data_IF_201059771199
#
_entry.id   IF_201059771199
#
_cell.length_a   1.000
_cell.length_b   1.000
_cell.length_c   1.000
_cell.angle_alpha   90.00
_cell.angle_beta   90.00
_cell.angle_gamma   90.00
#
_symmetry.space_group_name_H-M   'P 1'
#
loop_
_entity.id
_entity.type
_entity.pdbx_description
1 polymer ?
#
# COMPACT_ATOMS: atom_id res chain seq x y z
N UNK A 1 11.82 -5.16 9.25
CA UNK A 1 11.10 -3.51 9.13
C UNK A 1 10.74 -3.04 10.12
N UNK A 2 10.79 -1.76 10.19
CA UNK A 2 10.74 -1.17 11.63
C UNK A 2 9.11 -0.66 11.85
N UNK A 3 8.69 -0.29 13.06
CA UNK A 3 7.75 -0.17 13.93
C UNK A 3 6.80 0.85 12.48
N UNK A 4 7.77 2.23 12.37
CA UNK A 4 7.10 3.35 11.86
C UNK A 4 6.15 2.21 10.41
N UNK A 5 7.41 1.57 9.67
CA UNK A 5 6.75 1.44 8.18
C UNK A 5 5.63 0.29 8.34
N UNK A 6 5.80 -0.49 9.79
CA UNK A 6 4.27 -1.11 9.70
C UNK A 6 3.11 -0.87 9.72
N UNK A 7 3.43 0.49 10.41
CA UNK A 7 2.05 1.38 11.07
C UNK A 7 1.43 1.72 9.77
N UNK A 8 2.11 2.36 8.79
CA UNK A 8 1.73 3.28 7.66
C UNK A 8 1.20 1.96 6.65
N UNK A 9 2.02 0.84 6.30
CA UNK A 9 1.62 -0.73 5.61
C UNK A 9 -0.20 -1.14 6.14
N UNK A 10 -0.37 -1.18 7.36
CA UNK A 10 -1.71 -1.57 8.39
C UNK A 10 -2.70 -0.34 7.73
N UNK A 11 -1.63 1.26 7.89
CA UNK A 11 -2.97 2.14 7.53
C UNK A 11 -3.22 1.41 6.16
N UNK A 12 -2.53 1.80 5.26
CA UNK A 12 -2.73 1.54 3.69
C UNK A 12 -3.58 0.44 3.07
N UNK A 13 -3.17 -0.55 4.24
CA UNK A 13 -4.08 -1.96 4.40
C UNK A 13 -5.62 -1.88 4.33
N UNK A 14 -5.86 -1.35 5.67
CA UNK A 14 -6.92 -0.95 5.85
C UNK A 14 -8.20 0.36 5.10
N UNK A 15 -7.66 0.73 4.76
CA UNK A 15 -7.92 2.28 3.23
C UNK A 15 -8.20 0.80 2.73
N UNK A 16 -7.25 0.05 1.92
CA UNK A 16 -7.75 -0.54 0.81
C UNK A 16 -8.60 -1.80 0.67
N UNK A 17 -8.51 -2.15 2.23
CA UNK A 17 -10.26 -3.26 2.44
C UNK A 17 -11.22 -2.38 2.13
N UNK A 18 -11.62 -1.10 2.39
CA UNK A 18 -12.72 -0.15 2.70
C UNK A 18 -12.74 -0.13 1.26
N UNK A 19 -12.08 0.16 0.61
CA UNK A 19 -12.24 0.06 -1.14
C UNK A 19 -12.43 -1.02 -1.65
N UNK A 20 -13.37 -0.59 -2.77
CA UNK A 20 -14.00 -1.51 -3.78
C UNK A 20 -13.07 -1.89 -4.85
N UNK A 21 -11.74 -1.98 -4.53
CA UNK A 21 -10.63 -2.20 -5.44
C UNK A 21 -10.00 -3.62 -5.30
N UNK A 22 -9.47 -3.93 -6.33
CA UNK A 22 -8.67 -5.25 -5.84
C UNK A 22 -7.20 -5.24 -6.13
N UNK A 23 -6.27 -5.87 -5.95
CA UNK A 23 -4.36 -5.74 -5.72
C UNK A 23 -3.97 -5.45 -7.28
N UNK A 24 -4.69 -6.08 -7.82
CA UNK A 24 -4.67 -5.52 -9.70
C UNK A 24 -4.89 -4.65 -10.11
N UNK A 25 -5.82 -3.79 -9.59
CA UNK A 25 -6.47 -2.61 -10.05
C UNK A 25 -5.41 -1.43 -9.37
N UNK A 26 -5.58 -2.21 -8.04
CA UNK A 26 -4.24 -0.92 -7.48
C UNK A 26 -2.65 -1.04 -7.95
N UNK A 27 -2.35 -2.50 -8.16
CA UNK A 27 -1.08 -2.26 -8.87
C UNK A 27 -1.03 -1.69 -9.91
N UNK A 28 -1.92 -1.79 -10.89
CA UNK A 28 -2.40 -1.04 -12.45
C UNK A 28 -2.05 0.26 -12.01
N UNK A 29 -2.73 0.92 -10.72
CA UNK A 29 -2.73 2.44 -11.17
C UNK A 29 -1.45 3.10 -10.48
N UNK A 30 -0.68 2.27 -9.68
CA UNK A 30 0.68 2.72 -9.50
C UNK A 30 1.62 2.61 -9.85
N UNK A 31 1.45 1.63 -10.62
CA UNK A 31 2.57 0.95 -12.12
C UNK A 31 3.02 -0.47 -11.34
N UNK A 32 2.79 -0.75 -10.50
CA UNK A 32 3.04 -2.46 -10.05
C UNK A 32 2.55 -3.88 -10.27
N UNK A 33 3.13 -4.45 -9.77
CA UNK A 33 2.47 -5.81 -9.98
C UNK A 33 1.38 -6.39 -9.06
N UNK A 34 0.69 -6.90 -9.19
CA UNK A 34 -0.45 -7.44 -8.46
C UNK A 34 0.42 -8.18 -6.87
N UNK A 35 0.77 -8.95 -7.28
CA UNK A 35 2.20 -9.61 -6.31
C UNK A 35 2.79 -8.84 -5.21
N UNK A 36 3.19 -7.47 -5.78
CA UNK A 36 4.30 -6.82 -5.18
C UNK A 36 2.90 -5.88 -4.30
N UNK A 37 2.09 -5.68 -4.52
CA UNK A 37 0.57 -5.49 -3.29
C UNK A 37 0.66 -6.08 -2.54
N UNK A 38 0.42 -7.35 -2.86
CA UNK A 38 -0.03 -8.55 -1.76
C UNK A 38 1.55 -8.49 -1.34
N UNK A 39 2.57 -8.44 -1.17
CA UNK A 39 4.02 -9.25 -0.73
C UNK A 39 4.21 -7.95 0.21
N UNK A 40 3.74 -7.01 -0.11
CA UNK A 40 4.20 -5.32 0.39
C UNK A 40 2.73 -5.61 1.79
N UNK A 41 1.48 -6.08 1.83
CA UNK A 41 0.42 -5.79 2.96
C UNK A 41 0.60 -6.97 3.58
N UNK A 42 1.04 -8.22 3.58
CA UNK A 42 1.66 -9.71 3.97
C UNK A 42 2.99 -9.30 4.76
N UNK A 43 3.87 -7.73 4.73
CA UNK A 43 4.79 -7.42 5.51
C UNK A 43 6.42 -8.31 4.69
N UNK A 44 6.09 -9.18 3.65
CA UNK A 44 7.01 -9.81 3.18
C UNK A 44 8.58 -9.03 2.63
N UNK A 45 8.03 -7.62 2.18
CA UNK A 45 8.84 -7.30 1.71
C UNK A 45 8.62 -5.71 1.87
N UNK A 46 10.02 -5.02 2.03
CA UNK A 46 10.06 -3.72 2.29
C UNK A 46 9.97 -2.62 1.02
N UNK A 47 8.94 -1.81 1.06
CA UNK A 47 8.21 -1.16 -0.10
C UNK A 47 9.35 0.28 -0.34
N UNK A 48 8.97 0.46 -1.54
CA UNK A 48 9.78 1.23 -2.07
C UNK A 48 9.10 2.65 -1.11
N UNK A 49 9.40 4.31 -0.97
CA UNK A 49 8.72 5.16 -0.61
C UNK A 49 7.61 5.49 -1.73
N UNK A 50 8.75 5.41 -2.74
CA UNK A 50 7.47 6.20 -4.16
C UNK A 50 6.22 4.87 -4.09
N UNK A 51 6.47 3.91 -4.15
CA UNK A 51 5.12 3.60 -3.82
C UNK A 51 4.32 3.24 -2.78
N UNK A 52 4.59 3.30 -1.37
CA UNK A 52 4.20 3.92 -0.49
C UNK A 52 3.15 5.36 -0.55
N UNK A 53 3.91 6.36 -1.28
CA UNK A 53 3.33 7.64 -1.93
C UNK A 53 2.07 7.58 -3.00
N UNK A 54 2.48 6.50 -3.94
CA UNK A 54 1.88 6.31 -5.14
C UNK A 54 0.18 5.62 -4.26
N UNK A 55 0.27 4.71 -3.44
CA UNK A 55 -0.62 4.03 -2.58
C UNK A 55 -1.25 4.81 -2.04
N UNK A 56 -0.82 5.81 -1.08
CA UNK A 56 -1.79 6.46 -0.32
C UNK A 56 -2.24 7.63 -1.00
N UNK A 57 -2.12 8.25 -2.49
CA UNK A 57 -2.47 9.06 -3.16
C UNK A 57 -3.52 8.18 -3.48
N UNK A 58 -3.59 7.57 -4.69
CA UNK A 58 -4.59 6.35 -4.81
C UNK A 58 -5.72 6.35 -4.05
N UNK A 59 -5.48 5.67 -2.90
CA UNK A 59 -6.41 4.81 -1.51
C UNK A 59 -6.95 6.37 -0.79
N UNK A 60 -6.69 7.75 -1.10
CA UNK A 60 -6.81 9.25 -0.56
C UNK A 60 -6.37 8.72 1.21
N UNK A 61 -5.67 7.74 1.64
CA UNK A 61 -4.86 7.91 3.04
C UNK A 61 -3.79 9.38 3.23
N UNK A 62 -4.25 10.14 4.28
CA UNK A 62 -2.95 11.08 4.83
C UNK A 62 -2.06 10.29 5.71
N UNK A 63 -1.06 10.09 5.15
CA UNK A 63 0.03 9.31 6.26
C UNK A 63 0.58 10.18 7.46
N UNK A 64 0.59 11.44 7.54
CA UNK A 64 1.22 12.30 8.35
C UNK A 64 0.29 12.84 9.21
N UNK A 65 -1.14 12.66 9.15
CA UNK A 65 -1.96 12.81 10.52
C UNK A 65 -1.64 11.91 11.43
#
# INVERSE_FOLDING_TARGET
>A
MDDLTKKIILKLKEEFEKSNSSARSLGSAVGVSHTTITRMFSFETIPNFDIVVKISKELNVDLFK
#
